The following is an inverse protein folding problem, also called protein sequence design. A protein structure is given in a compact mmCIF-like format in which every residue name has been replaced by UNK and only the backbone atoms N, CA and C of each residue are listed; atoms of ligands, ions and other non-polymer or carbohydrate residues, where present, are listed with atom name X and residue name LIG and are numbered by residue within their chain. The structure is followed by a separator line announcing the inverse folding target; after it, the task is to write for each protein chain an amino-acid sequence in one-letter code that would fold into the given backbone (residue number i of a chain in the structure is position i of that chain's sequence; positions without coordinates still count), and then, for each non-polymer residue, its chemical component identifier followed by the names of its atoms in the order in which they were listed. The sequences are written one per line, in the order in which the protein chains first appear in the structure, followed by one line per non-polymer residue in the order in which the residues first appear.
data_IF_543476723495
#
_entry.id   IF_543476723495
#
_cell.length_a   1.000
_cell.length_b   1.000
_cell.length_c   1.000
_cell.angle_alpha   90.00
_cell.angle_beta   90.00
_cell.angle_gamma   90.00
#
_symmetry.space_group_name_H-M   'P 1'
#
loop_
_entity.id
_entity.type
_entity.pdbx_description
1 polymer ?
2 polymer ?
3 non-polymer ?
4 water ?
#
# COMPACT_ATOMS: atom_id res chain seq x y z
N UNK A 6 15.64 3.91 15.61
CA UNK A 6 14.62 4.16 14.60
C UNK A 6 14.25 2.86 13.88
N UNK A 7 13.25 2.93 13.01
CA UNK A 7 12.71 1.70 12.40
C UNK A 7 13.61 1.19 11.28
N UNK A 8 14.02 -0.07 11.36
CA UNK A 8 15.01 -0.60 10.44
C UNK A 8 14.41 -1.15 9.18
N UNK A 9 15.24 -1.29 8.15
CA UNK A 9 14.81 -1.94 6.91
C UNK A 9 14.28 -3.34 7.18
N UNK A 10 15.01 -4.11 7.99
CA UNK A 10 14.69 -5.51 8.16
C UNK A 10 13.38 -5.69 8.95
N UNK A 11 13.14 -4.82 9.92
CA UNK A 11 11.91 -4.82 10.70
C UNK A 11 10.74 -4.53 9.75
N UNK A 12 10.95 -3.57 8.85
CA UNK A 12 9.90 -3.18 7.89
C UNK A 12 9.63 -4.29 6.85
N UNK A 13 10.68 -4.93 6.32
CA UNK A 13 10.52 -6.07 5.45
C UNK A 13 9.74 -7.19 6.13
N UNK A 14 10.08 -7.52 7.38
CA UNK A 14 9.35 -8.59 8.05
C UNK A 14 7.86 -8.24 8.21
N UNK A 15 7.55 -6.98 8.53
CA UNK A 15 6.15 -6.58 8.69
C UNK A 15 5.44 -6.63 7.34
N UNK A 16 6.13 -6.18 6.30
CA UNK A 16 5.55 -6.27 4.96
C UNK A 16 5.24 -7.72 4.56
N UNK A 17 6.17 -8.64 4.85
CA UNK A 17 5.93 -10.03 4.52
C UNK A 17 4.70 -10.56 5.22
N UNK A 18 4.46 -10.12 6.45
CA UNK A 18 3.28 -10.59 7.15
C UNK A 18 2.02 -9.94 6.60
N UNK A 19 2.09 -8.65 6.29
CA UNK A 19 0.97 -7.95 5.63
C UNK A 19 0.62 -8.70 4.32
N UNK A 20 1.64 -9.06 3.57
CA UNK A 20 1.42 -9.79 2.31
C UNK A 20 0.79 -11.15 2.55
N UNK A 21 1.25 -11.85 3.59
CA UNK A 21 0.70 -13.15 3.94
C UNK A 21 -0.76 -13.02 4.29
N UNK A 22 -1.09 -12.02 5.08
CA UNK A 22 -2.48 -11.81 5.47
C UNK A 22 -3.33 -11.43 4.27
N UNK A 23 -2.75 -10.64 3.37
CA UNK A 23 -3.45 -10.26 2.15
C UNK A 23 -3.72 -11.47 1.30
N UNK A 24 -2.72 -12.32 1.09
CA UNK A 24 -2.94 -13.46 0.21
C UNK A 24 -4.03 -14.39 0.78
N UNK A 25 -4.10 -14.50 2.10
CA UNK A 25 -5.15 -15.27 2.75
C UNK A 25 -6.51 -14.69 2.40
N UNK A 26 -6.65 -13.38 2.50
CA UNK A 26 -7.91 -12.75 2.14
C UNK A 26 -8.25 -12.94 0.66
N UNK A 27 -7.27 -12.76 -0.22
CA UNK A 27 -7.51 -12.91 -1.64
C UNK A 27 -8.09 -14.31 -1.94
N UNK A 28 -7.53 -15.30 -1.27
CA UNK A 28 -7.98 -16.69 -1.44
C UNK A 28 -9.33 -16.97 -0.80
N UNK A 29 -9.55 -16.45 0.41
CA UNK A 29 -10.64 -16.95 1.22
C UNK A 29 -11.87 -16.09 1.16
N UNK A 30 -11.71 -14.83 0.78
CA UNK A 30 -12.86 -13.91 0.80
C UNK A 30 -13.86 -14.41 -0.24
N UNK A 31 -15.16 -14.40 0.11
CA UNK A 31 -16.10 -14.96 -0.86
C UNK A 31 -16.28 -14.09 -2.11
N UNK A 32 -16.75 -14.69 -3.21
CA UNK A 32 -16.90 -13.94 -4.46
C UNK A 32 -17.78 -12.72 -4.29
N UNK A 33 -17.61 -11.74 -5.19
CA UNK A 33 -18.42 -10.55 -5.07
C UNK A 33 -19.79 -10.83 -5.65
N UNK A 34 -20.73 -9.93 -5.45
CA UNK A 34 -22.11 -10.21 -5.84
C UNK A 34 -22.24 -10.42 -7.34
N UNK A 35 -21.44 -9.70 -8.10
CA UNK A 35 -21.45 -9.81 -9.57
C UNK A 35 -20.06 -9.66 -10.13
N UNK A 36 -19.84 -10.19 -11.33
CA UNK A 36 -18.53 -10.10 -11.97
C UNK A 36 -18.22 -8.71 -12.49
N UNK A 37 -19.19 -7.80 -12.35
CA UNK A 37 -18.98 -6.39 -12.64
C UNK A 37 -18.28 -5.65 -11.52
N UNK A 38 -18.13 -6.29 -10.35
CA UNK A 38 -17.29 -5.74 -9.30
C UNK A 38 -15.87 -5.71 -9.82
N UNK A 39 -15.11 -4.72 -9.39
CA UNK A 39 -13.70 -4.77 -9.68
C UNK A 39 -13.05 -5.84 -8.79
N UNK A 40 -11.95 -6.41 -9.28
CA UNK A 40 -11.31 -7.54 -8.61
C UNK A 40 -10.25 -7.14 -7.59
N UNK A 41 -10.37 -7.76 -6.42
CA UNK A 41 -9.33 -7.74 -5.39
C UNK A 41 -7.96 -7.92 -5.98
N UNK A 42 -6.97 -7.32 -5.32
CA UNK A 42 -5.58 -7.48 -5.74
C UNK A 42 -4.63 -7.02 -4.66
N UNK A 43 -3.44 -7.60 -4.65
CA UNK A 43 -2.31 -7.05 -3.89
C UNK A 43 -1.40 -6.38 -4.90
N UNK A 44 -1.09 -5.09 -4.69
CA UNK A 44 -0.30 -4.37 -5.69
C UNK A 44 1.11 -4.10 -5.19
N UNK A 45 1.51 -4.85 -4.18
CA UNK A 45 2.83 -4.81 -3.48
C UNK A 45 2.86 -3.78 -2.35
N UNK A 46 1.94 -2.82 -2.37
CA UNK A 46 1.87 -1.77 -1.36
C UNK A 46 0.65 -1.98 -0.45
N UNK A 47 -0.51 -2.12 -1.07
CA UNK A 47 -1.75 -2.35 -0.33
C UNK A 47 -2.55 -3.56 -0.82
N UNK A 48 -3.36 -4.06 0.10
CA UNK A 48 -4.31 -5.12 -0.15
C UNK A 48 -5.66 -4.54 -0.52
N UNK A 49 -6.07 -4.67 -1.78
CA UNK A 49 -7.36 -4.13 -2.24
C UNK A 49 -8.46 -5.20 -2.27
N UNK A 50 -9.64 -4.92 -1.69
CA UNK A 50 -10.78 -5.83 -1.79
C UNK A 50 -11.49 -5.67 -3.13
N UNK A 51 -12.46 -6.52 -3.43
CA UNK A 51 -13.30 -6.29 -4.62
C UNK A 51 -13.96 -4.94 -4.44
N UNK A 52 -14.31 -4.31 -5.56
CA UNK A 52 -14.91 -2.99 -5.51
C UNK A 52 -16.28 -2.97 -6.18
N UNK A 53 -17.23 -2.26 -5.57
CA UNK A 53 -18.54 -2.01 -6.22
C UNK A 53 -18.32 -1.16 -7.45
N UNK A 54 -18.99 -1.49 -8.58
CA UNK A 54 -18.86 -0.62 -9.76
C UNK A 54 -19.29 0.81 -9.51
N UNK A 55 -18.54 1.74 -10.04
CA UNK A 55 -18.86 3.15 -9.92
C UNK A 55 -18.63 3.71 -8.52
N UNK A 56 -17.64 3.22 -7.80
CA UNK A 56 -17.40 3.71 -6.45
C UNK A 56 -15.93 3.75 -6.07
N UNK A 57 -15.62 4.60 -5.10
CA UNK A 57 -14.29 4.63 -4.50
C UNK A 57 -14.14 3.48 -3.54
N UNK A 58 -12.93 2.92 -3.51
CA UNK A 58 -12.60 1.82 -2.63
C UNK A 58 -11.51 2.36 -1.73
N UNK A 59 -11.66 2.17 -0.42
CA UNK A 59 -10.64 2.68 0.50
C UNK A 59 -10.12 1.57 1.39
N UNK A 60 -8.82 1.61 1.65
CA UNK A 60 -8.26 0.69 2.62
C UNK A 60 -7.35 1.48 3.54
N UNK A 61 -7.17 0.99 4.76
CA UNK A 61 -6.29 1.66 5.71
C UNK A 61 -4.88 1.76 5.23
N UNK A 62 -4.17 2.82 5.63
CA UNK A 62 -2.74 2.90 5.37
C UNK A 62 -2.11 1.59 5.80
N UNK A 63 -1.24 1.03 4.96
CA UNK A 63 -0.67 -0.28 5.35
C UNK A 63 0.08 -0.26 6.66
N UNK A 64 -0.16 -1.25 7.50
CA UNK A 64 0.30 -1.13 8.87
C UNK A 64 1.80 -1.37 9.01
N UNK A 65 2.45 -1.85 7.95
CA UNK A 65 3.92 -2.06 8.01
C UNK A 65 4.74 -0.80 7.79
N UNK A 66 4.09 0.31 7.45
CA UNK A 66 4.81 1.55 7.22
C UNK A 66 5.58 1.95 8.48
N UNK A 67 6.83 2.43 8.31
CA UNK A 67 7.56 2.83 9.52
C UNK A 67 6.83 3.88 10.35
N UNK A 68 6.09 4.75 9.66
CA UNK A 68 5.38 5.85 10.30
C UNK A 68 3.89 5.57 10.46
N UNK A 69 3.51 4.31 10.44
CA UNK A 69 2.08 3.96 10.50
C UNK A 69 1.40 4.60 11.71
N UNK A 70 2.13 4.78 12.80
CA UNK A 70 1.50 5.30 14.02
C UNK A 70 1.11 6.76 13.86
N UNK A 71 1.67 7.44 12.86
CA UNK A 71 1.34 8.84 12.56
C UNK A 71 0.19 9.02 11.55
N UNK A 72 -0.21 7.93 10.92
CA UNK A 72 -1.35 7.95 10.00
C UNK A 72 -2.41 6.91 10.39
N UNK A 73 -2.80 6.89 11.67
CA UNK A 73 -3.68 5.83 12.15
C UNK A 73 -5.09 5.81 11.52
N UNK A 74 -5.56 6.95 11.04
CA UNK A 74 -6.88 7.03 10.41
C UNK A 74 -6.78 7.30 8.91
N UNK A 75 -5.59 7.16 8.34
CA UNK A 75 -5.41 7.45 6.92
C UNK A 75 -5.94 6.30 6.08
N UNK A 76 -6.35 6.62 4.84
CA UNK A 76 -6.79 5.63 3.88
C UNK A 76 -6.14 5.90 2.53
N UNK A 77 -5.97 4.83 1.75
CA UNK A 77 -5.51 4.93 0.37
C UNK A 77 -6.75 4.58 -0.45
N UNK A 78 -6.83 5.15 -1.65
CA UNK A 78 -8.03 5.03 -2.50
C UNK A 78 -7.70 4.54 -3.91
N UNK A 79 -8.66 3.77 -4.43
CA UNK A 79 -8.77 3.44 -5.85
C UNK A 79 -10.18 3.83 -6.26
N UNK A 80 -10.44 3.85 -7.56
CA UNK A 80 -11.80 4.02 -8.04
C UNK A 80 -12.16 2.87 -8.97
N UNK A 81 -13.29 2.23 -8.68
CA UNK A 81 -13.79 1.12 -9.47
C UNK A 81 -14.80 1.64 -10.46
N UNK A 82 -14.51 1.52 -11.75
CA UNK A 82 -15.43 2.06 -12.76
C UNK A 82 -16.65 1.18 -12.95
N UNK A 83 -17.66 1.75 -13.62
CA UNK A 83 -18.91 1.03 -13.83
C UNK A 83 -18.73 -0.21 -14.68
N UNK A 84 -17.61 -0.29 -15.41
CA UNK A 84 -17.29 -1.44 -16.26
C UNK A 84 -16.61 -2.57 -15.48
N UNK A 85 -16.30 -2.37 -14.20
CA UNK A 85 -15.66 -3.40 -13.42
C UNK A 85 -14.13 -3.43 -13.59
N UNK A 86 -13.59 -2.31 -14.06
CA UNK A 86 -12.15 -2.12 -14.21
C UNK A 86 -11.71 -1.03 -13.25
N UNK A 87 -10.57 -1.20 -12.61
CA UNK A 87 -10.06 -0.12 -11.82
C UNK A 87 -9.73 1.05 -12.74
N UNK A 88 -10.04 2.24 -12.29
CA UNK A 88 -9.63 3.44 -13.00
C UNK A 88 -8.13 3.41 -13.24
N UNK A 89 -7.71 3.72 -14.47
CA UNK A 89 -6.30 3.69 -14.86
C UNK A 89 -5.63 5.08 -15.01
N UNK A 90 -4.31 5.10 -14.81
CA UNK A 90 -3.50 6.28 -15.06
C UNK A 90 -3.35 6.51 -16.56
N UNK A 91 -3.34 7.77 -17.00
CA UNK A 91 -3.17 8.09 -18.42
C UNK A 91 -1.90 7.47 -18.98
N UNK A 92 -1.94 7.01 -20.22
CA UNK A 92 -0.78 6.45 -20.92
C UNK A 92 -0.23 5.24 -20.20
N UNK A 93 -1.11 4.44 -19.61
CA UNK A 93 -0.70 3.42 -18.67
C UNK A 93 -1.77 2.37 -18.46
N UNK A 94 -1.32 1.17 -18.12
CA UNK A 94 -2.22 0.10 -17.70
C UNK A 94 -2.35 0.12 -16.17
N UNK A 95 -1.62 1.02 -15.52
CA UNK A 95 -1.56 1.06 -14.07
C UNK A 95 -2.77 1.72 -13.44
N UNK A 96 -3.18 1.23 -12.25
CA UNK A 96 -4.39 1.82 -11.64
C UNK A 96 -4.12 3.14 -10.97
N UNK A 97 -5.09 4.03 -11.07
CA UNK A 97 -5.08 5.26 -10.33
C UNK A 97 -5.15 4.93 -8.84
N UNK A 98 -4.29 5.57 -8.08
CA UNK A 98 -4.34 5.45 -6.63
C UNK A 98 -4.07 6.81 -5.99
N UNK A 99 -4.75 7.08 -4.90
CA UNK A 99 -4.42 8.21 -4.05
C UNK A 99 -3.90 7.72 -2.71
N UNK A 100 -2.59 7.83 -2.52
CA UNK A 100 -1.95 7.40 -1.27
C UNK A 100 -1.52 8.59 -0.39
N UNK A 101 -2.02 9.78 -0.70
CA UNK A 101 -1.57 11.01 -0.05
C UNK A 101 -1.75 10.97 1.47
N UNK A 102 -2.82 10.33 1.94
CA UNK A 102 -3.08 10.27 3.39
C UNK A 102 -2.09 9.41 4.16
N UNK A 103 -1.29 8.63 3.44
CA UNK A 103 -0.38 7.67 4.06
C UNK A 103 1.08 8.05 3.91
N UNK A 104 1.32 9.26 3.45
CA UNK A 104 2.69 9.72 3.26
C UNK A 104 3.27 10.12 4.61
N UNK A 105 4.60 10.08 4.71
CA UNK A 105 5.24 10.31 6.00
C UNK A 105 4.97 11.73 6.50
N UNK B 4 22.89 21.48 17.05
CA UNK B 4 23.42 21.12 15.74
C UNK B 4 23.27 19.64 15.42
N UNK B 5 23.97 19.17 14.39
CA UNK B 5 23.84 17.77 13.95
C UNK B 5 25.11 16.99 14.27
N UNK B 6 24.93 15.72 14.68
CA UNK B 6 26.03 14.84 15.07
C UNK B 6 26.10 13.65 14.14
N UNK B 7 27.23 12.94 14.18
CA UNK B 7 27.46 11.82 13.27
C UNK B 7 26.43 10.70 13.48
N UNK B 8 25.94 10.57 14.71
CA UNK B 8 24.89 9.62 15.02
C UNK B 8 23.55 10.02 14.40
N UNK B 9 23.33 11.33 14.23
CA UNK B 9 22.13 11.77 13.50
C UNK B 9 22.18 11.32 12.04
N UNK B 10 23.38 11.31 11.47
CA UNK B 10 23.56 10.98 10.07
C UNK B 10 23.42 9.48 9.91
N UNK B 11 24.00 8.71 10.83
CA UNK B 11 23.92 7.27 10.75
C UNK B 11 22.49 6.79 10.96
N UNK B 12 21.75 7.38 11.90
CA UNK B 12 20.33 7.07 12.03
C UNK B 12 19.52 7.46 10.77
N UNK B 13 19.77 8.65 10.22
CA UNK B 13 19.15 9.06 8.99
C UNK B 13 19.34 8.01 7.90
N UNK B 14 20.57 7.57 7.72
CA UNK B 14 20.86 6.55 6.69
C UNK B 14 20.09 5.24 6.92
N UNK B 15 20.05 4.75 8.15
CA UNK B 15 19.23 3.56 8.45
C UNK B 15 17.74 3.76 8.17
N UNK B 16 17.24 4.89 8.60
CA UNK B 16 15.87 5.25 8.34
C UNK B 16 15.59 5.29 6.85
N UNK B 17 16.55 5.78 6.07
CA UNK B 17 16.32 5.92 4.64
C UNK B 17 16.26 4.56 3.95
N UNK B 18 17.00 3.58 4.45
CA UNK B 18 16.92 2.23 3.89
C UNK B 18 15.46 1.72 3.92
N UNK B 19 14.79 1.88 5.05
CA UNK B 19 13.37 1.47 5.11
C UNK B 19 12.47 2.32 4.20
N UNK B 20 12.66 3.64 4.21
CA UNK B 20 11.87 4.53 3.36
C UNK B 20 12.08 4.22 1.88
N UNK B 21 13.27 3.82 1.48
CA UNK B 21 13.52 3.50 0.06
C UNK B 21 12.82 2.20 -0.29
N UNK B 22 12.73 1.30 0.69
CA UNK B 22 12.02 0.07 0.46
C UNK B 22 10.53 0.38 0.20
N UNK B 23 9.95 1.27 1.00
CA UNK B 23 8.57 1.66 0.81
C UNK B 23 8.39 2.27 -0.56
N UNK B 24 9.30 3.17 -0.93
CA UNK B 24 9.16 3.81 -2.24
C UNK B 24 9.19 2.77 -3.35
N UNK B 25 10.02 1.75 -3.16
CA UNK B 25 10.15 0.65 -4.13
C UNK B 25 8.81 -0.12 -4.22
N UNK B 26 8.18 -0.38 -3.09
CA UNK B 26 6.86 -1.01 -3.11
C UNK B 26 5.84 -0.15 -3.85
N UNK B 27 5.86 1.15 -3.58
CA UNK B 27 4.90 2.07 -4.21
C UNK B 27 5.07 2.03 -5.73
N UNK B 28 6.31 1.89 -6.20
CA UNK B 28 6.58 1.74 -7.63
C UNK B 28 6.18 0.37 -8.19
N UNK B 29 5.89 -0.59 -7.32
CA UNK B 29 5.46 -1.89 -7.77
C UNK B 29 6.49 -2.97 -7.56
N UNK B 30 7.54 -2.65 -6.82
CA UNK B 30 8.52 -3.64 -6.40
C UNK B 30 9.22 -4.26 -7.60
N UNK B 31 9.39 -3.47 -8.66
CA UNK B 31 9.95 -3.98 -9.91
C UNK B 31 11.46 -4.00 -9.95
#
# INVERSE_FOLDING_TARGET
RPQGATVSLWETVQKWREYRRQCQRSLTEDPPPATDLFCNRTFDEYACWPDGEPGSFVNVSCPWYLPWASSVPQGHVYRFCTAEGLWLQKDNSSLPWRDLSECEESKRGERSSPEEQLLFLY
HXEGTFTSDVSSYLEGQAAKEFIAWLVRGRG
#
